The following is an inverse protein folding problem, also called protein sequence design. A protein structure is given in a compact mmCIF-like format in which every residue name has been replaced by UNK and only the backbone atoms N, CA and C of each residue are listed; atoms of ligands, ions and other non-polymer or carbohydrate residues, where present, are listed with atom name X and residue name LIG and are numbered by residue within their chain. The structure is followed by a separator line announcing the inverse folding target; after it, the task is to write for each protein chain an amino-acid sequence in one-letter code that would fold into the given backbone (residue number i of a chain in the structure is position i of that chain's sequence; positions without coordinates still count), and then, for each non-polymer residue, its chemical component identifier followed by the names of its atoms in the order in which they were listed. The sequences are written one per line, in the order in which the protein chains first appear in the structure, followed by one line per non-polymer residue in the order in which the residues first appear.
data_IF_717577831133
#
_entry.id   IF_717577831133
#
_cell.length_a   1.000
_cell.length_b   1.000
_cell.length_c   1.000
_cell.angle_alpha   90.00
_cell.angle_beta   90.00
_cell.angle_gamma   90.00
#
_symmetry.space_group_name_H-M   'P 1'
#
loop_
_entity.id
_entity.type
_entity.pdbx_description
1 polymer ?
#
# COMPACT_ATOMS: atom_id res chain seq x y z
N UNK A 1 -5.97 17.62 -5.73
CA UNK A 1 -5.47 16.76 -5.83
C UNK A 1 -4.58 15.89 -4.78
N UNK A 2 -4.45 14.51 -4.15
CA UNK A 2 -3.51 13.82 -3.99
C UNK A 2 -2.53 13.42 -4.01
N UNK A 3 -1.51 14.11 -3.43
CA UNK A 3 -0.27 13.86 -3.08
C UNK A 3 0.19 12.49 -2.63
N UNK A 4 1.79 11.97 -3.44
CA UNK A 4 2.19 10.82 -2.73
C UNK A 4 2.92 11.54 -1.77
N UNK A 5 2.90 11.69 -0.41
CA UNK A 5 3.65 11.97 1.05
C UNK A 5 4.63 10.88 1.80
N UNK A 6 4.12 10.11 1.67
CA UNK A 6 5.05 8.70 2.54
C UNK A 6 4.71 7.30 1.64
N UNK A 7 5.93 6.57 1.70
CA UNK A 7 6.03 5.08 1.03
C UNK A 7 6.88 4.16 2.00
N UNK A 8 6.22 3.17 2.87
CA UNK A 8 7.22 2.46 3.13
C UNK A 8 7.88 1.37 2.59
N UNK A 9 9.18 1.43 2.07
CA UNK A 9 9.54 -0.12 0.67
C UNK A 9 10.44 -1.06 1.51
N UNK A 10 10.63 -2.21 1.41
CA UNK A 10 11.29 -3.22 2.31
C UNK A 10 12.89 -2.95 1.30
N UNK A 11 12.72 -1.72 1.04
CA UNK A 11 14.53 -1.00 0.95
C UNK A 11 14.09 -0.02 1.52
N UNK A 12 14.63 0.50 2.52
CA UNK A 12 14.69 1.87 3.50
C UNK A 12 15.84 2.56 2.46
N UNK A 13 15.42 4.16 2.48
CA UNK A 13 15.97 5.04 2.18
C UNK A 13 17.09 5.23 3.59
N UNK A 14 18.20 5.43 3.27
CA UNK A 14 19.29 5.64 3.61
C UNK A 14 19.18 6.63 5.61
N UNK A 15 18.02 7.71 5.34
CA UNK A 15 17.67 8.79 6.31
C UNK A 15 16.66 8.17 6.82
N UNK A 16 16.36 6.96 7.14
CA UNK A 16 14.81 6.81 7.66
C UNK A 16 14.72 5.71 8.47
N UNK A 17 16.08 4.65 8.51
CA UNK A 17 16.66 3.52 9.63
C UNK A 17 17.08 3.72 10.91
N UNK A 18 16.58 3.39 11.85
CA UNK A 18 16.99 3.40 13.22
C UNK A 18 18.20 2.41 13.09
N UNK A 19 19.29 2.68 14.48
CA UNK A 19 20.98 2.18 14.45
C UNK A 19 20.65 1.07 13.91
N UNK A 20 20.01 0.21 13.82
CA UNK A 20 20.05 -1.37 13.26
C UNK A 20 19.62 -1.62 12.35
N UNK A 21 18.86 -0.63 11.12
CA UNK A 21 18.24 -1.39 9.92
C UNK A 21 17.06 -1.60 9.81
N UNK A 22 16.30 -1.94 11.03
CA UNK A 22 15.06 -2.38 11.03
C UNK A 22 13.65 -1.90 11.75
N UNK A 23 14.02 -0.80 11.98
CA UNK A 23 12.77 0.48 11.97
C UNK A 23 12.78 1.39 11.17
N UNK A 24 11.90 1.85 10.70
CA UNK A 24 11.43 2.96 9.48
C UNK A 24 10.82 3.82 10.12
N UNK A 25 11.33 5.09 10.27
CA UNK A 25 10.19 6.16 10.31
C UNK A 25 9.99 7.29 9.04
N UNK A 26 9.64 8.51 9.14
CA UNK A 26 9.46 9.38 8.83
C UNK A 26 9.46 10.60 10.24
N UNK A 27 9.81 11.14 9.93
CA UNK A 27 9.56 12.66 10.18
C UNK A 27 8.39 12.88 10.29
N UNK A 28 7.77 13.71 11.34
CA UNK A 28 6.43 14.69 10.97
C UNK A 28 6.23 15.40 10.04
N UNK A 29 4.93 14.92 9.06
CA UNK A 29 4.42 15.33 7.80
C UNK A 29 2.88 15.89 8.00
N UNK A 30 2.60 17.54 7.47
CA UNK A 30 1.52 17.94 7.33
C UNK A 30 0.52 17.39 7.04
N UNK A 31 -0.75 17.38 7.42
CA UNK A 31 -2.40 16.91 6.73
C UNK A 31 -3.05 17.76 6.93
N UNK A 32 -4.06 17.79 6.58
CA UNK A 32 -5.75 18.17 6.91
C UNK A 32 -6.02 18.73 8.05
N UNK A 33 -5.87 17.87 9.00
CA UNK A 33 -6.14 18.06 10.42
C UNK A 33 -4.69 18.18 11.57
N UNK A 34 -3.41 18.54 11.03
CA UNK A 34 -2.42 18.36 12.11
C UNK A 34 -1.02 17.96 11.23
N UNK A 35 -0.39 16.89 12.26
CA UNK A 35 0.58 16.72 11.46
C UNK A 35 0.26 14.83 11.58
N UNK A 36 1.29 13.59 10.99
CA UNK A 36 1.32 12.25 11.00
C UNK A 36 2.60 12.23 10.60
N UNK A 37 3.19 11.04 11.28
CA UNK A 37 3.89 10.11 11.01
C UNK A 37 3.96 8.52 10.75
N UNK A 38 5.09 8.20 9.88
CA UNK A 38 4.87 6.61 9.95
C UNK A 38 5.91 5.80 10.27
N UNK A 39 5.98 4.68 10.93
CA UNK A 39 6.67 3.76 11.52
C UNK A 39 6.29 2.24 10.73
N UNK A 40 7.93 1.29 10.70
CA UNK A 40 7.49 0.04 10.01
C UNK A 40 8.30 -0.37 11.20
N UNK A 41 8.69 -1.25 11.57
CA UNK A 41 9.46 -2.40 12.58
C UNK A 41 9.52 -3.78 11.37
N UNK A 42 10.88 -4.50 10.76
CA UNK A 42 10.92 -5.30 10.68
C UNK A 42 11.29 -6.58 11.59
N UNK A 43 10.33 -7.42 11.71
CA UNK A 43 10.18 -7.92 12.40
C UNK A 43 10.97 -9.91 12.08
N UNK A 44 11.12 -10.05 10.56
CA UNK A 44 11.37 -11.33 9.69
C UNK A 44 12.17 -10.54 9.17
N UNK A 45 13.02 -12.02 8.55
CA UNK A 45 13.83 -12.14 7.72
C UNK A 45 13.75 -10.89 6.23
N UNK A 46 12.72 -10.85 5.66
CA UNK A 46 12.15 -10.21 4.64
C UNK A 46 10.62 -9.25 5.53
N UNK A 47 10.70 -7.98 5.03
CA UNK A 47 9.31 -6.96 5.00
C UNK A 47 8.81 -7.42 3.97
N UNK A 48 7.55 -8.04 4.67
CA UNK A 48 6.12 -8.40 3.63
C UNK A 48 5.57 -7.05 3.96
N UNK A 49 5.68 -6.63 4.93
CA UNK A 49 4.13 -5.41 5.12
C UNK A 49 4.25 -4.16 4.45
N UNK A 50 3.59 -3.49 3.95
CA UNK A 50 3.85 -2.21 2.96
C UNK A 50 2.86 -1.18 3.56
N UNK A 51 3.22 -0.31 3.17
CA UNK A 51 2.55 1.30 3.82
C UNK A 51 2.13 2.19 2.73
N UNK A 52 1.75 2.95 2.69
CA UNK A 52 1.50 4.75 1.97
C UNK A 52 0.77 5.99 2.41
N UNK A 53 1.09 6.87 2.63
CA UNK A 53 0.18 7.49 2.83
C UNK A 53 -0.20 8.75 1.69
N UNK A 54 -1.17 9.33 1.14
CA UNK A 54 -1.63 10.34 0.19
C UNK A 54 -2.15 11.25 0.84
N UNK A 55 -1.84 12.87 1.56
CA UNK A 55 -2.02 13.94 1.66
C UNK A 55 -2.70 14.82 0.79
N UNK A 56 -3.54 15.65 1.30
CA UNK A 56 -4.03 16.61 0.35
C UNK A 56 -4.73 17.48 1.42
N UNK A 57 -4.90 19.06 1.33
CA UNK A 57 -5.21 19.72 2.60
C UNK A 57 -6.68 19.33 2.68
N UNK A 58 -7.61 18.48 2.01
CA UNK A 58 -9.02 18.18 2.32
C UNK A 58 -9.10 16.34 2.47
N UNK A 59 -7.74 15.85 2.53
CA UNK A 59 -8.17 14.57 2.53
C UNK A 59 -7.20 13.72 2.91
N UNK A 60 -7.02 12.69 3.79
CA UNK A 60 -5.78 11.93 3.50
C UNK A 60 -6.60 10.35 3.47
N UNK A 61 -5.62 9.73 2.80
CA UNK A 61 -5.85 8.35 2.48
C UNK A 61 -4.66 7.43 2.90
N UNK A 62 -4.49 6.78 3.81
CA UNK A 62 -3.65 5.46 4.19
C UNK A 62 -3.86 4.35 3.88
N UNK A 63 -2.68 3.39 4.02
CA UNK A 63 -2.63 2.34 2.99
C UNK A 63 -2.26 1.58 4.09
N UNK A 64 -2.39 0.50 4.34
CA UNK A 64 -1.66 -0.73 5.36
C UNK A 64 -1.64 -2.23 4.60
N UNK A 65 -0.95 -2.78 4.27
CA UNK A 65 -0.96 -3.94 3.84
C UNK A 65 0.26 -4.76 4.14
N UNK A 66 -0.67 -5.69 5.37
CA UNK A 66 -0.13 -7.35 6.00
C UNK A 66 0.10 -7.86 4.73
N UNK A 67 1.76 -8.31 4.72
CA UNK A 67 1.62 -9.19 3.51
C UNK A 67 2.36 -10.63 4.03
N UNK A 68 1.92 -11.71 3.33
CA UNK A 68 1.91 -13.41 3.52
C UNK A 68 2.14 -14.11 2.35
N UNK A 69 3.37 -14.75 2.52
CA UNK A 69 3.83 -15.93 1.62
C UNK A 69 5.06 -15.17 0.86
N UNK A 70 5.65 -13.80 0.99
CA UNK A 70 6.41 -12.79 0.02
C UNK A 70 5.58 -11.47 0.08
N UNK A 71 6.70 -10.19 -0.19
CA UNK A 71 6.08 -9.28 -0.23
C UNK A 71 5.73 -8.68 -1.40
N UNK A 72 5.68 -9.84 -2.47
CA UNK A 72 4.59 -9.16 -4.02
C UNK A 72 3.74 -8.87 -3.94
N UNK A 73 2.58 -9.61 -3.14
CA UNK A 73 1.54 -9.00 -2.76
C UNK A 73 0.89 -7.51 -2.53
N UNK A 74 1.60 -7.87 -1.39
CA UNK A 74 1.19 -6.22 -0.79
C UNK A 74 1.75 -4.74 -1.05
N UNK A 75 3.51 -5.29 -2.07
CA UNK A 75 4.00 -4.56 -2.77
C UNK A 75 3.13 -3.98 -4.12
N UNK A 76 2.22 -4.83 -4.70
CA UNK A 76 1.36 -4.70 -6.03
C UNK A 76 0.55 -3.92 -5.24
N UNK A 77 -0.04 -3.96 -4.08
CA UNK A 77 -1.72 -3.46 -3.49
C UNK A 77 -0.83 -1.87 -3.38
N UNK A 78 0.26 -1.54 -2.60
CA UNK A 78 1.08 -0.33 -2.65
C UNK A 78 1.30 0.39 -3.93
N UNK A 79 1.17 -0.14 -5.25
CA UNK A 79 1.33 0.75 -6.52
C UNK A 79 0.03 0.64 -6.99
N UNK A 80 -1.10 -0.43 -7.18
CA UNK A 80 -2.28 -0.34 -7.93
C UNK A 80 -3.65 0.49 -7.32
N UNK A 81 -3.42 0.05 -6.03
CA UNK A 81 -4.65 0.13 -5.44
C UNK A 81 -5.07 2.41 -4.91
N UNK A 82 -4.18 2.81 -5.15
CA UNK A 82 -4.42 4.53 -4.93
C UNK A 82 -4.67 4.99 -5.97
N UNK A 83 -4.39 4.77 -7.46
CA UNK A 83 -4.63 4.67 -8.53
C UNK A 83 -5.79 4.33 -9.04
N UNK A 84 -5.95 3.37 -8.50
CA UNK A 84 -7.59 2.62 -8.72
C UNK A 84 -8.51 3.84 -7.68
N UNK A 85 -8.27 4.22 -6.71
CA UNK A 85 -8.84 4.90 -5.70
C UNK A 85 -9.19 6.22 -6.38
N UNK A 86 -8.38 6.97 -7.06
CA UNK A 86 -8.05 7.74 -7.38
C UNK A 86 -9.55 7.86 -8.60
N UNK A 87 -8.85 6.89 -9.81
CA UNK A 87 -9.87 7.15 -10.67
C UNK A 87 -11.36 7.07 -10.33
N UNK A 88 -11.86 5.89 -9.39
CA UNK A 88 -13.09 5.59 -9.31
C UNK A 88 -13.70 7.11 -8.73
N UNK A 89 -13.00 7.74 -7.65
CA UNK A 89 -13.58 8.53 -6.78
C UNK A 89 -13.48 9.62 -8.36
N UNK A 90 -13.10 10.06 -9.00
CA UNK A 90 -13.33 10.95 -10.06
C UNK A 90 -14.43 10.35 -10.66
N UNK A 91 -14.72 9.47 -11.28
CA UNK A 91 -16.11 9.06 -11.79
C UNK A 91 -17.14 8.99 -10.37
N UNK A 92 -17.12 8.73 -9.13
CA UNK A 92 -18.46 8.70 -8.33
C UNK A 92 -18.24 9.63 -7.65
N UNK A 93 -17.70 11.27 -8.52
CA UNK A 93 -17.61 13.13 -7.46
C UNK A 93 -16.69 12.76 -6.21
N UNK A 94 -16.16 11.51 -5.77
CA UNK A 94 -15.79 11.71 -4.12
C UNK A 94 -14.91 10.30 -4.11
N UNK A 95 -14.79 10.42 -2.94
CA UNK A 95 -14.21 8.62 -2.18
C UNK A 95 -15.14 8.45 -1.42
N UNK A 96 -16.43 7.59 -2.11
CA UNK A 96 -17.06 6.58 -1.75
C UNK A 96 -16.90 5.61 -1.20
N UNK A 97 -18.06 4.61 -0.69
CA UNK A 97 -17.98 3.23 -0.53
C UNK A 97 -17.80 2.40 -1.80
N UNK A 98 -18.43 2.74 -2.79
CA UNK A 98 -18.43 2.47 -4.07
C UNK A 98 -17.43 2.36 -4.98
N UNK A 99 -16.38 4.01 -4.65
CA UNK A 99 -15.34 4.12 -5.33
C UNK A 99 -14.13 3.28 -4.61
N UNK A 100 -14.28 3.05 -3.28
CA UNK A 100 -13.30 1.97 -2.88
C UNK A 100 -13.57 0.72 -3.47
N UNK A 101 -14.72 0.05 -3.43
CA UNK A 101 -15.05 -1.08 -3.21
C UNK A 101 -14.45 -1.07 -5.06
N UNK A 102 -15.04 -0.71 -5.93
CA UNK A 102 -14.34 -0.31 -7.38
C UNK A 102 -12.88 -0.84 -7.57
N UNK A 103 -12.13 0.30 -6.93
CA UNK A 103 -10.58 0.32 -6.49
C UNK A 103 -10.51 -1.75 -6.41
N UNK A 104 -10.91 -1.66 -5.08
CA UNK A 104 -10.23 -3.35 -4.50
C UNK A 104 -10.57 -4.34 -5.74
N UNK A 105 -11.82 -4.37 -6.20
CA UNK A 105 -12.30 -5.03 -7.26
C UNK A 105 -11.22 -4.98 -8.78
N UNK A 106 -10.89 -3.99 -9.19
CA UNK A 106 -10.06 -3.25 -10.13
C UNK A 106 -8.64 -4.12 -9.55
N UNK A 107 -7.87 -3.72 -8.04
CA UNK A 107 -6.68 -4.20 -8.08
C UNK A 107 -6.83 -5.62 -7.83
N UNK A 108 -7.86 -6.40 -7.39
CA UNK A 108 -7.75 -7.81 -7.83
C UNK A 108 -7.72 -8.73 -8.78
N UNK A 109 -8.37 -8.24 -9.75
CA UNK A 109 -8.38 -8.41 -11.28
C UNK A 109 -7.15 -8.40 -11.85
N UNK A 110 -6.23 -6.67 -11.16
CA UNK A 110 -4.74 -7.17 -12.08
C UNK A 110 -4.05 -7.74 -11.19
N UNK A 111 -4.20 -8.05 -9.84
CA UNK A 111 -3.17 -8.43 -9.52
C UNK A 111 -3.21 -10.15 -9.84
N UNK A 112 -4.90 -10.86 -10.24
CA UNK A 112 -4.59 -12.69 -10.98
C UNK A 112 -4.29 -11.94 -12.15
N UNK A 113 -4.40 -11.11 -12.97
CA UNK A 113 -3.50 -11.02 -14.66
C UNK A 113 -2.77 -11.56 -14.21
N UNK A 114 -1.28 -10.10 -13.37
CA UNK A 114 -0.26 -10.83 -13.18
C UNK A 114 0.59 -12.04 -12.34
N UNK A 115 -0.23 -12.54 -11.62
CA UNK A 115 0.47 -13.73 -11.31
C UNK A 115 -0.19 -15.01 -12.62
N UNK A 116 -1.46 -14.82 -12.96
CA UNK A 116 -1.68 -15.73 -14.46
C UNK A 116 -0.47 -15.68 -15.41
N UNK A 117 0.12 -14.03 -15.38
CA UNK A 117 1.33 -14.31 -16.32
C UNK A 117 2.38 -14.80 -16.15
N UNK A 118 3.21 -15.15 -14.68
CA UNK A 118 4.28 -14.95 -13.88
C UNK A 118 4.19 -16.61 -13.81
N UNK A 119 3.54 -17.12 -13.40
CA UNK A 119 2.70 -18.92 -12.68
C UNK A 119 4.07 -19.39 -14.23
N UNK A 120 3.84 -19.27 -15.02
CA UNK A 120 5.04 -20.64 -16.09
C UNK A 120 6.03 -19.88 -15.77
N UNK A 121 7.00 -18.76 -14.98
CA UNK A 121 8.32 -18.65 -14.94
C UNK A 121 8.60 -18.68 -13.12
N UNK A 122 7.61 -18.52 -12.23
CA UNK A 122 7.48 -17.72 -10.62
C UNK A 122 6.29 -18.98 -10.37
N UNK A 123 5.69 -19.74 -9.72
CA UNK A 123 5.25 -20.47 -9.57
C UNK A 123 4.81 -20.33 -7.71
N UNK A 124 5.67 -19.44 -7.30
CA UNK A 124 5.64 -18.97 -5.69
C UNK A 124 4.86 -17.99 -5.43
N UNK A 125 4.34 -17.40 -6.78
CA UNK A 125 3.57 -16.17 -7.14
C UNK A 125 1.93 -16.64 -6.66
N UNK A 126 1.56 -17.70 -6.85
CA UNK A 126 0.05 -18.14 -6.18
C UNK A 126 0.18 -18.77 -4.98
N UNK A 127 0.95 -18.53 -4.02
CA UNK A 127 1.17 -18.77 -2.58
C UNK A 127 1.08 -17.48 -1.73
N UNK A 128 1.41 -16.19 -2.49
CA UNK A 128 1.63 -14.78 -1.88
C UNK A 128 0.08 -14.30 -1.51
N UNK A 129 -0.17 -13.48 -0.65
CA UNK A 129 -1.32 -12.79 -0.30
C UNK A 129 -0.87 -11.44 0.39
N UNK A 130 -2.50 -10.54 0.66
CA UNK A 130 -1.88 -9.43 1.42
C UNK A 130 -3.18 -9.66 2.38
N UNK A 131 -3.25 -9.68 3.39
CA UNK A 131 -4.36 -9.30 5.00
C UNK A 131 -4.59 -7.57 4.16
N UNK A 132 -6.03 -7.25 4.15
CA UNK A 132 -6.66 -6.27 4.48
C UNK A 132 -8.19 -6.47 4.77
N UNK A 133 -9.03 -5.06 5.20
CA UNK A 133 -10.08 -5.55 5.74
C UNK A 133 -11.18 -6.13 4.71
N UNK A 134 -11.23 -7.45 5.73
CA UNK A 134 -12.25 -8.54 4.89
C UNK A 134 -13.73 -7.83 4.77
N UNK A 135 -14.61 -8.24 3.58
CA UNK A 135 -15.97 -7.84 4.05
C UNK A 135 -16.72 -8.36 4.92
N UNK A 136 -16.94 -7.88 5.96
CA UNK A 136 -18.14 -8.31 7.01
C UNK A 136 -19.52 -7.21 6.69
#
# INVERSE_FOLDING_TARGET
MLRAVARCCGHWPPGAAAADGMLWQTELRPHAAGEFSMAAAQANLVMEDQAQVLASPSATLVGVYDGHGGPDASRFLRSALFPHVQRFAREQGGVTAEAIRRAFGAAEEDFLHEVRQAWPKRPRMAGVGSRGPLRG
#
